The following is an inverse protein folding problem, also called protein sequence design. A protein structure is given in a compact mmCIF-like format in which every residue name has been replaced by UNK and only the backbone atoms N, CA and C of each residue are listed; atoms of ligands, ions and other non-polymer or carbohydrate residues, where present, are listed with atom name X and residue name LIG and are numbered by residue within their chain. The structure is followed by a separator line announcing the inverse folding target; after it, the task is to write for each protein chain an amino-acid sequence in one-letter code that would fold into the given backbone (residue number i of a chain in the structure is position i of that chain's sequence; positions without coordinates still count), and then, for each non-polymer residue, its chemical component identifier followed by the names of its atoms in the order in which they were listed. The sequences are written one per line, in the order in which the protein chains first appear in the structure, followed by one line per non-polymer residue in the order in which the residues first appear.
data_IF_778828683504
#
_entry.id   IF_778828683504
#
_cell.length_a   1.000
_cell.length_b   1.000
_cell.length_c   1.000
_cell.angle_alpha   90.00
_cell.angle_beta   90.00
_cell.angle_gamma   90.00
#
_symmetry.space_group_name_H-M   'P 1'
#
loop_
_entity.id
_entity.type
_entity.pdbx_description
1 polymer ?
#
# COMPACT_ATOMS: atom_id res chain seq x y z
N UNK A 1 -5.11 -7.58 -11.66
CA UNK A 1 -6.21 -8.20 -11.02
C UNK A 1 -7.36 -9.23 -11.79
N UNK A 2 -7.21 -10.67 -11.40
CA UNK A 2 -8.24 -11.32 -12.78
C UNK A 2 -9.94 -11.28 -11.99
N UNK A 3 -10.55 -11.07 -12.59
CA UNK A 3 -12.26 -11.55 -12.10
C UNK A 3 -12.62 -12.19 -12.73
N UNK A 4 -13.27 -13.91 -12.50
CA UNK A 4 -13.77 -14.68 -13.19
C UNK A 4 -15.00 -14.64 -13.35
N UNK A 5 -15.44 -15.74 -14.26
CA UNK A 5 -16.94 -15.82 -14.36
C UNK A 5 -18.02 -14.48 -14.63
N UNK A 6 -17.52 -14.16 -15.43
CA UNK A 6 -18.58 -12.72 -16.08
C UNK A 6 -19.72 -13.71 -17.28
N UNK A 7 -19.73 -14.84 -17.26
CA UNK A 7 -20.66 -15.87 -18.01
C UNK A 7 -22.01 -16.24 -17.80
N UNK A 8 -21.27 -16.58 -16.19
CA UNK A 8 -22.39 -16.90 -14.78
C UNK A 8 -22.70 -16.52 -14.43
N UNK A 9 -22.07 -15.17 -13.63
CA UNK A 9 -23.14 -13.90 -12.89
C UNK A 9 -22.70 -12.79 -13.81
N UNK A 10 -23.33 -11.96 -13.74
CA UNK A 10 -23.70 -10.52 -14.10
C UNK A 10 -23.13 -9.97 -12.59
N UNK A 11 -21.71 -9.26 -12.99
CA UNK A 11 -21.27 -8.03 -11.80
C UNK A 11 -21.95 -7.30 -10.98
N UNK A 12 -23.26 -6.74 -11.94
CA UNK A 12 -24.15 -5.53 -11.65
C UNK A 12 -25.53 -5.93 -11.68
N UNK A 13 -25.99 -6.87 -11.30
CA UNK A 13 -27.50 -7.27 -11.18
C UNK A 13 -28.46 -6.74 -10.78
N UNK A 14 -29.43 -5.68 -10.69
CA UNK A 14 -30.31 -5.00 -10.12
C UNK A 14 -30.87 -5.91 -9.38
N UNK A 15 -31.39 -7.13 -10.02
CA UNK A 15 -32.04 -8.00 -9.38
C UNK A 15 -31.55 -8.71 -7.96
N UNK A 16 -29.87 -8.76 -7.67
CA UNK A 16 -29.66 -9.04 -6.52
C UNK A 16 -29.82 -7.99 -5.56
N UNK A 17 -31.08 -8.03 -4.79
CA UNK A 17 -31.10 -7.36 -3.43
C UNK A 17 -29.91 -7.17 -2.63
N UNK A 18 -28.88 -8.16 -2.50
CA UNK A 18 -27.69 -8.57 -1.32
C UNK A 18 -26.41 -7.32 -1.49
N UNK A 19 -26.35 -6.65 -2.92
CA UNK A 19 -25.45 -5.57 -2.94
C UNK A 19 -25.77 -5.08 -3.77
N UNK A 20 -25.81 -3.73 -3.48
CA UNK A 20 -26.34 -2.46 -4.35
C UNK A 20 -25.32 -2.17 -5.61
N UNK A 21 -25.86 -2.52 -6.89
CA UNK A 21 -24.96 -2.54 -7.81
C UNK A 21 -23.92 -1.16 -8.46
N UNK A 22 -24.08 -0.03 -7.44
CA UNK A 22 -22.73 1.42 -7.63
C UNK A 22 -22.14 0.76 -6.77
N UNK A 23 -22.40 0.01 -5.51
CA UNK A 23 -20.93 -0.28 -4.99
C UNK A 23 -20.18 -0.93 -5.54
N UNK A 24 -20.63 -2.01 -6.27
CA UNK A 24 -19.56 -3.07 -6.85
C UNK A 24 -18.61 -1.67 -8.43
N UNK A 25 -19.39 -1.12 -8.68
CA UNK A 25 -19.06 -0.05 -9.83
C UNK A 25 -17.86 0.83 -8.85
N UNK A 26 -18.09 1.48 -7.71
CA UNK A 26 -17.54 2.64 -7.18
C UNK A 26 -15.99 1.62 -7.06
N UNK A 27 -16.24 0.71 -6.32
CA UNK A 27 -15.26 -0.72 -6.16
C UNK A 27 -14.28 -0.75 -7.14
N UNK A 28 -14.58 -1.17 -8.31
CA UNK A 28 -14.03 -1.27 -9.64
C UNK A 28 -13.26 0.17 -9.93
N UNK A 29 -13.73 1.67 -9.81
CA UNK A 29 -12.88 2.88 -10.31
C UNK A 29 -12.83 2.89 -9.29
N UNK A 30 -12.57 2.62 -8.12
CA UNK A 30 -11.62 3.03 -7.01
C UNK A 30 -10.16 1.89 -7.50
N UNK A 31 -10.30 1.01 -7.68
CA UNK A 31 -9.51 0.31 -7.89
C UNK A 31 -8.07 0.50 -9.75
N UNK A 32 -9.41 1.26 -10.46
CA UNK A 32 -8.78 1.71 -11.96
C UNK A 32 -8.09 3.06 -11.86
N UNK A 33 -9.03 3.74 -11.07
CA UNK A 33 -8.36 5.26 -11.04
C UNK A 33 -7.32 5.32 -9.50
N UNK A 34 -7.76 5.44 -8.42
CA UNK A 34 -6.66 5.36 -7.06
C UNK A 34 -5.83 4.65 -7.21
N UNK A 35 -5.86 2.80 -7.52
CA UNK A 35 -4.84 2.21 -7.61
C UNK A 35 -3.94 1.70 -8.34
N UNK A 36 -4.45 2.21 -9.42
CA UNK A 36 -4.12 2.03 -10.97
C UNK A 36 -3.58 0.48 -11.21
N UNK A 37 -4.24 0.06 -10.42
CA UNK A 37 -4.26 -1.81 -10.70
C UNK A 37 -4.80 -2.29 -12.13
N UNK A 38 -4.46 -2.77 -13.55
CA UNK A 38 -5.00 -3.21 -14.13
C UNK A 38 -6.35 -4.38 -14.31
N UNK A 39 -7.07 -4.45 -14.74
CA UNK A 39 -7.97 -5.79 -14.25
C UNK A 39 -8.30 -6.25 -16.12
N UNK A 40 -8.59 -7.09 -15.40
CA UNK A 40 -8.73 -8.47 -16.76
C UNK A 40 -9.92 -9.37 -16.28
N UNK A 41 -11.20 -9.71 -17.23
CA UNK A 41 -12.37 -10.19 -17.08
C UNK A 41 -12.31 -11.57 -17.84
N UNK A 42 -12.24 -12.59 -17.52
CA UNK A 42 -12.43 -13.78 -17.71
C UNK A 42 -13.93 -14.12 -17.56
N UNK A 43 -14.04 -15.41 -18.66
CA UNK A 43 -15.14 -16.21 -18.89
C UNK A 43 -15.77 -17.20 -17.51
N UNK A 44 -14.43 -17.86 -17.65
CA UNK A 44 -14.22 -19.26 -16.59
C UNK A 44 -13.00 -19.66 -16.33
N UNK A 45 -12.88 -20.48 -16.05
CA UNK A 45 -11.51 -21.02 -15.77
C UNK A 45 -10.43 -21.35 -16.31
N UNK A 46 -11.26 -21.83 -17.32
CA UNK A 46 -10.36 -22.37 -18.97
C UNK A 46 -9.81 -20.74 -19.62
N UNK A 47 -10.78 -19.99 -19.81
CA UNK A 47 -10.25 -18.54 -20.28
C UNK A 47 -9.35 -18.24 -19.31
N UNK A 48 -9.76 -18.10 -18.63
CA UNK A 48 -8.45 -17.69 -17.33
C UNK A 48 -7.12 -18.33 -17.67
N UNK A 49 -7.26 -19.88 -17.92
CA UNK A 49 -5.96 -20.50 -17.60
C UNK A 49 -5.32 -19.99 -19.22
N UNK A 50 -5.66 -19.67 -20.30
CA UNK A 50 -5.65 -18.99 -21.42
C UNK A 50 -4.93 -17.73 -21.48
N UNK A 51 -5.54 -17.12 -21.08
CA UNK A 51 -5.25 -15.67 -20.53
C UNK A 51 -3.69 -15.53 -20.04
N UNK A 52 -4.10 -16.63 -19.17
CA UNK A 52 -2.10 -16.83 -18.45
C UNK A 52 -1.16 -17.45 -19.38
N UNK A 53 -1.28 -18.50 -20.15
CA UNK A 53 -0.42 -18.82 -20.81
C UNK A 53 0.30 -17.75 -22.03
N UNK A 54 -1.13 -17.04 -22.70
CA UNK A 54 -0.45 -15.94 -22.84
C UNK A 54 0.25 -15.23 -22.79
N UNK A 55 0.03 -15.25 -21.69
CA UNK A 55 0.72 -13.89 -20.89
C UNK A 55 2.23 -14.78 -20.30
N UNK A 56 2.41 -15.88 -20.11
CA UNK A 56 4.06 -16.38 -19.71
C UNK A 56 4.38 -16.38 -21.36
N UNK A 57 3.89 -16.75 -22.38
CA UNK A 57 4.59 -16.74 -23.76
C UNK A 57 4.97 -15.10 -23.93
N UNK A 58 4.42 -14.31 -23.68
CA UNK A 58 4.59 -13.02 -23.89
C UNK A 58 6.24 -12.87 -22.91
N UNK A 59 6.45 -13.13 -22.35
CA UNK A 59 7.27 -12.68 -21.06
C UNK A 59 8.56 -13.52 -21.18
N UNK A 60 9.63 -13.05 -22.05
CA UNK A 60 11.05 -13.55 -22.84
C UNK A 60 11.90 -14.58 -21.57
N UNK A 61 11.61 -13.87 -20.43
CA UNK A 61 12.36 -14.00 -18.97
C UNK A 61 11.57 -14.95 -18.17
N UNK A 62 13.06 -15.86 -18.03
CA UNK A 62 13.16 -17.04 -16.82
C UNK A 62 12.86 -16.10 -15.56
N UNK A 63 11.78 -16.51 -15.03
CA UNK A 63 11.80 -15.69 -13.63
C UNK A 63 12.19 -16.13 -12.45
N UNK A 64 13.16 -16.23 -11.40
CA UNK A 64 13.53 -16.89 -10.38
C UNK A 64 12.15 -17.40 -9.26
N UNK A 65 12.08 -18.68 -9.76
CA UNK A 65 10.76 -19.37 -8.55
C UNK A 65 11.42 -18.59 -7.35
N UNK A 66 12.65 -18.22 -6.86
CA UNK A 66 12.99 -17.75 -5.26
C UNK A 66 12.44 -15.80 -5.01
N UNK A 67 10.89 -16.16 -5.36
CA UNK A 67 10.49 -14.76 -4.89
C UNK A 67 10.93 -14.61 -3.05
N UNK A 68 11.54 -14.01 -3.13
CA UNK A 68 12.45 -13.06 -1.78
C UNK A 68 11.41 -12.27 -1.71
N UNK A 69 10.70 -12.59 -0.34
CA UNK A 69 9.63 -10.95 -0.11
C UNK A 69 10.71 -9.78 -0.15
N UNK A 70 10.48 -8.94 -1.22
CA UNK A 70 11.18 -7.66 -1.22
C UNK A 70 11.10 -7.01 0.31
N UNK A 71 12.46 -7.16 1.04
CA UNK A 71 12.20 -6.12 2.39
C UNK A 71 12.21 -4.88 1.97
N UNK A 72 11.63 -4.37 3.04
CA UNK A 72 11.90 -2.48 2.78
C UNK A 72 12.77 -2.17 2.17
N UNK A 73 13.21 -1.05 1.72
CA UNK A 73 14.03 -0.48 1.15
C UNK A 73 14.86 0.16 2.22
N UNK A 74 15.97 0.76 1.92
CA UNK A 74 16.32 1.86 3.28
C UNK A 74 15.92 3.02 3.59
N UNK A 75 14.89 3.59 2.61
CA UNK A 75 14.10 4.49 2.48
C UNK A 75 12.46 3.98 3.44
N UNK A 76 12.12 2.76 3.56
CA UNK A 76 11.03 2.53 4.11
C UNK A 76 11.26 1.77 5.39
N UNK A 77 12.41 1.67 5.38
CA UNK A 77 12.96 0.98 6.88
C UNK A 77 12.90 2.74 7.96
N UNK A 78 13.71 3.56 7.28
CA UNK A 78 13.89 4.69 7.98
C UNK A 78 12.07 5.44 8.29
N UNK A 79 11.50 5.28 7.08
CA UNK A 79 9.92 5.56 7.57
C UNK A 79 9.45 4.75 8.67
N UNK A 80 9.39 3.66 8.58
CA UNK A 80 9.31 2.74 9.36
C UNK A 80 9.20 2.54 10.73
N UNK A 81 10.63 2.93 10.93
CA UNK A 81 11.20 3.41 12.24
C UNK A 81 10.66 4.56 13.48
N UNK A 82 10.17 5.47 11.94
CA UNK A 82 9.31 6.78 12.71
C UNK A 82 8.11 6.31 13.32
N UNK A 83 7.31 5.61 12.73
CA UNK A 83 5.82 5.47 12.13
C UNK A 83 5.90 4.21 13.10
N UNK A 84 6.46 3.52 13.79
CA UNK A 84 6.67 3.25 14.95
C UNK A 84 6.69 3.63 16.20
N UNK A 85 6.45 4.88 16.13
CA UNK A 85 6.32 6.07 17.60
C UNK A 85 4.55 6.37 17.58
N UNK A 86 4.19 6.17 18.88
CA UNK A 86 2.71 6.17 19.38
C UNK A 86 2.35 7.45 18.55
N UNK A 87 1.47 7.26 17.58
CA UNK A 87 0.37 8.77 16.51
C UNK A 87 1.50 9.13 15.93
N UNK A 88 2.56 8.48 15.52
CA UNK A 88 3.59 9.34 14.58
C UNK A 88 2.62 8.34 12.98
N UNK A 89 1.83 8.67 11.99
CA UNK A 89 1.84 8.00 10.50
C UNK A 89 2.98 8.66 9.57
N UNK A 90 2.71 7.89 8.29
CA UNK A 90 3.51 8.08 7.27
C UNK A 90 3.19 9.82 6.59
N UNK A 91 2.75 10.21 7.24
CA UNK A 91 2.74 12.01 6.40
C UNK A 91 3.36 12.62 7.20
N UNK A 92 3.68 12.15 9.15
CA UNK A 92 4.50 13.01 9.88
C UNK A 92 5.98 12.59 9.75
N UNK A 93 6.08 11.23 9.66
CA UNK A 93 7.17 10.68 9.42
C UNK A 93 7.91 11.47 8.04
N UNK A 94 7.70 11.25 6.76
CA UNK A 94 8.06 11.79 5.91
C UNK A 94 8.05 13.55 5.82
N UNK A 95 7.50 14.26 6.85
CA UNK A 95 7.75 15.61 6.68
C UNK A 95 9.23 15.61 7.82
N UNK A 96 9.01 14.98 8.52
CA UNK A 96 10.41 15.17 9.55
C UNK A 96 11.52 14.71 8.62
N UNK A 97 11.26 13.76 7.97
CA UNK A 97 12.57 13.39 7.15
C UNK A 97 13.04 14.29 6.06
N UNK A 98 12.34 15.08 5.49
CA UNK A 98 12.38 16.18 4.37
C UNK A 98 12.56 17.44 5.07
N UNK A 99 12.44 17.71 6.81
CA UNK A 99 13.26 19.28 7.31
C UNK A 99 14.57 18.95 7.79
N UNK A 100 14.87 17.11 8.62
CA UNK A 100 15.83 17.35 9.93
C UNK A 100 16.57 15.88 8.65
N UNK A 101 16.49 15.33 7.61
CA UNK A 101 17.03 14.78 6.86
C UNK A 101 17.50 13.24 7.34
N UNK A 102 17.70 13.03 8.31
CA UNK A 102 17.84 11.42 8.76
C UNK A 102 17.53 11.45 10.27
N UNK A 103 17.34 10.27 10.47
CA UNK A 103 17.02 9.76 12.34
C UNK A 103 17.94 10.42 12.86
N UNK A 104 18.77 10.34 12.45
CA UNK A 104 20.01 10.98 13.95
C UNK A 104 19.39 12.28 14.31
N UNK A 105 19.36 12.90 12.97
CA UNK A 105 18.78 14.45 13.26
C UNK A 105 17.41 14.52 14.13
N UNK A 106 17.13 13.73 13.71
CA UNK A 106 15.14 14.15 14.47
C UNK A 106 15.30 13.94 15.94
N UNK A 107 16.18 12.48 16.26
CA UNK A 107 16.43 11.96 17.60
C UNK A 107 17.22 12.99 18.65
N UNK A 108 18.05 13.66 17.52
CA UNK A 108 18.82 14.74 18.50
C UNK A 108 18.51 16.16 18.66
N UNK A 109 16.98 16.65 17.59
CA UNK A 109 16.82 17.61 17.86
C UNK A 109 15.72 18.17 18.98
N UNK A 110 15.72 19.13 19.44
CA UNK A 110 15.46 19.66 20.65
C UNK A 110 13.68 19.35 20.99
N UNK A 111 13.74 19.55 22.02
CA UNK A 111 11.66 19.04 22.20
C UNK A 111 11.03 20.34 21.20
N UNK A 112 11.63 21.49 21.08
CA UNK A 112 11.13 22.45 21.14
C UNK A 112 11.12 22.56 19.83
N UNK A 113 12.23 22.00 18.97
CA UNK A 113 12.09 22.19 17.32
C UNK A 113 11.38 21.43 16.60
N UNK A 114 11.11 19.71 17.55
CA UNK A 114 10.24 18.62 17.53
C UNK A 114 8.85 19.20 17.54
N UNK A 115 8.22 20.29 18.57
CA UNK A 115 7.03 20.45 19.14
C UNK A 115 6.45 21.68 17.63
N UNK A 116 7.36 22.57 17.26
CA UNK A 116 6.94 23.49 16.28
C UNK A 116 6.36 22.28 15.23
N UNK A 117 6.79 21.69 15.11
CA UNK A 117 6.52 20.62 13.43
C UNK A 117 5.53 19.68 13.45
N UNK A 118 5.31 19.55 14.82
CA UNK A 118 4.58 18.39 15.02
C UNK A 118 3.54 18.30 15.99
N UNK A 119 3.96 19.38 17.01
CA UNK A 119 2.68 19.97 17.98
C UNK A 119 3.27 18.80 19.03
N UNK A 120 2.17 18.02 19.80
CA UNK A 120 1.86 17.95 21.39
C UNK A 120 2.13 15.91 20.89
N UNK A 121 2.89 15.75 19.45
CA UNK A 121 2.88 14.38 19.21
C UNK A 121 4.88 14.77 19.57
N UNK A 122 5.32 15.74 19.25
CA UNK A 122 6.76 15.52 19.49
C UNK A 122 7.11 15.04 21.06
N UNK A 123 6.07 15.01 22.38
CA UNK A 123 6.57 13.94 23.23
C UNK A 123 6.95 13.26 23.48
N UNK A 124 6.86 11.92 21.85
CA UNK A 124 6.84 10.27 22.39
C UNK A 124 8.02 10.34 22.23
N UNK A 125 8.92 11.23 20.91
CA UNK A 125 10.15 11.42 21.38
C UNK A 125 11.38 10.92 22.30
N UNK A 126 10.39 11.75 23.71
CA UNK A 126 11.45 11.72 25.16
C UNK A 126 11.82 10.56 25.46
N UNK A 127 11.24 9.00 24.76
CA UNK A 127 11.55 7.99 24.96
C UNK A 127 12.85 7.60 24.36
N UNK A 128 13.27 8.43 23.63
CA UNK A 128 14.60 8.26 23.08
C UNK A 128 15.60 8.62 24.54
N UNK A 129 15.47 9.07 25.49
CA UNK A 129 16.64 9.58 26.60
C UNK A 129 15.98 8.40 28.08
N UNK A 130 14.98 7.49 28.13
CA UNK A 130 14.44 7.22 29.31
C UNK A 130 15.74 6.18 29.42
N UNK A 131 16.03 5.73 30.69
CA UNK A 131 16.72 4.92 30.83
C UNK A 131 16.05 3.57 31.74
N UNK A 132 16.45 2.20 30.94
CA UNK A 132 15.56 0.96 31.50
C UNK A 132 15.63 0.53 32.82
#
# INVERSE_FOLDING_TARGET
LIIEGIEERELYNEDNKSINSNAIRGFLLSILLNYKIPILFTKNSEDTARFIEVLTKRKKTEHSLNFKRKGLTKEEQIEFILESFPGIGPKTAKKLLQEFKSLNNIFNASQEELTKRIGKKAEVFKIINEEY
#
